data_IF_862286976367
#
_entry.id   IF_862286976367
#
_cell.length_a   1.000
_cell.length_b   1.000
_cell.length_c   1.000
_cell.angle_alpha   90.00
_cell.angle_beta   90.00
_cell.angle_gamma   90.00
#
_symmetry.space_group_name_H-M   'P 1'
#
loop_
_entity.id
_entity.type
_entity.pdbx_description
1 polymer ?
#
# COMPACT_ATOMS: atom_id res chain seq x y z
N UNK A 1 16.19 10.17 -4.97
CA UNK A 1 16.99 11.10 -4.36
C UNK A 1 16.66 12.16 -3.71
N UNK A 2 15.70 13.07 -4.36
CA UNK A 2 15.26 14.21 -3.14
C UNK A 2 14.35 13.44 -2.70
N UNK A 3 13.55 12.42 -2.20
CA UNK A 3 12.83 11.85 -1.44
C UNK A 3 14.10 11.73 0.04
N UNK A 4 14.93 10.85 -0.22
CA UNK A 4 15.88 10.21 0.49
C UNK A 4 16.72 12.23 1.21
N UNK A 5 17.03 12.96 0.14
CA UNK A 5 17.24 14.03 1.06
C UNK A 5 16.88 15.46 0.18
N UNK A 6 16.37 16.09 1.88
CA UNK A 6 15.03 17.02 1.10
C UNK A 6 15.93 18.27 1.20
N UNK A 7 15.61 19.08 0.14
CA UNK A 7 16.09 20.48 -0.29
C UNK A 7 17.83 20.15 -0.90
N UNK A 8 17.96 18.99 -1.64
CA UNK A 8 19.14 19.01 -2.15
C UNK A 8 19.01 20.22 -3.48
N UNK A 9 20.24 20.61 -3.85
CA UNK A 9 20.15 21.46 -5.33
C UNK A 9 20.25 20.45 -6.26
N UNK A 10 19.69 21.39 -7.54
CA UNK A 10 20.23 20.77 -8.82
C UNK A 10 21.31 20.33 -9.15
N UNK A 11 22.46 20.63 -8.85
CA UNK A 11 24.04 20.61 -9.15
C UNK A 11 24.06 19.03 -8.41
N UNK A 12 23.79 19.42 -6.88
CA UNK A 12 24.26 18.28 -6.28
C UNK A 12 23.44 16.85 -6.63
N UNK A 13 22.52 16.91 -7.21
CA UNK A 13 21.39 15.54 -7.72
C UNK A 13 21.69 15.77 -8.98
N UNK A 14 21.84 16.28 -10.05
CA UNK A 14 22.71 16.02 -11.26
C UNK A 14 24.88 15.43 -11.10
N UNK A 15 25.28 15.13 -10.22
CA UNK A 15 26.32 14.84 -9.77
C UNK A 15 26.54 13.52 -9.42
N UNK A 16 25.26 12.60 -8.93
CA UNK A 16 24.92 11.13 -8.31
C UNK A 16 24.13 10.56 -9.49
N UNK A 17 23.87 10.75 -10.97
CA UNK A 17 23.15 10.19 -11.40
C UNK A 17 23.73 9.57 -13.05
N UNK A 18 23.76 8.50 -13.53
CA UNK A 18 24.22 7.77 -14.75
C UNK A 18 23.57 8.19 -15.92
N UNK A 19 23.64 9.81 -16.05
CA UNK A 19 22.67 10.51 -17.33
C UNK A 19 23.59 11.45 -17.52
N UNK A 20 23.15 11.79 -19.45
CA UNK A 20 23.63 13.24 -19.20
C UNK A 20 23.54 14.39 -19.02
N UNK A 21 23.94 15.36 -19.05
CA UNK A 21 23.34 16.70 -18.48
C UNK A 21 22.11 17.51 -19.28
N UNK A 22 22.28 16.60 -20.47
CA UNK A 22 20.70 17.48 -21.44
C UNK A 22 19.99 16.00 -21.15
N UNK A 23 19.78 15.26 -20.87
CA UNK A 23 18.73 14.58 -20.26
C UNK A 23 18.36 14.70 -18.65
N UNK A 24 19.71 14.73 -17.76
CA UNK A 24 19.02 15.17 -16.72
C UNK A 24 17.96 17.21 -16.66
N UNK A 25 18.40 17.56 -17.58
CA UNK A 25 17.74 19.02 -17.13
C UNK A 25 16.12 18.50 -18.20
N UNK A 26 16.02 17.89 -18.93
CA UNK A 26 15.08 17.50 -20.08
C UNK A 26 13.86 16.38 -18.80
N UNK A 27 14.35 15.91 -17.84
CA UNK A 27 13.42 14.98 -16.95
C UNK A 27 13.47 16.22 -15.67
N UNK A 28 14.23 16.79 -15.14
CA UNK A 28 14.09 17.81 -14.40
C UNK A 28 12.87 18.59 -14.68
N UNK A 29 12.97 19.36 -15.86
CA UNK A 29 11.96 20.26 -16.50
C UNK A 29 10.40 19.57 -16.32
N UNK A 30 10.64 18.58 -16.55
CA UNK A 30 8.95 17.84 -16.81
C UNK A 30 8.49 17.20 -15.39
N UNK A 31 10.03 17.39 -14.35
CA UNK A 31 9.40 16.89 -13.33
C UNK A 31 8.50 18.42 -12.59
N UNK A 32 9.11 19.65 -12.92
CA UNK A 32 8.42 20.71 -12.27
C UNK A 32 7.49 21.26 -13.58
N UNK A 33 7.65 20.70 -14.63
CA UNK A 33 6.04 21.18 -15.38
C UNK A 33 5.02 20.34 -15.01
N UNK A 34 5.01 18.95 -14.61
CA UNK A 34 4.13 18.06 -13.85
C UNK A 34 3.75 18.35 -12.67
N UNK A 35 4.54 19.15 -12.25
CA UNK A 35 4.13 19.81 -10.87
C UNK A 35 4.22 18.48 -9.62
N UNK A 36 5.40 17.51 -10.17
CA UNK A 36 5.95 16.63 -9.28
C UNK A 36 7.15 17.09 -7.99
N UNK A 37 7.98 18.09 -8.62
CA UNK A 37 8.87 18.43 -8.17
C UNK A 37 8.56 19.87 -7.95
N UNK A 38 9.34 20.52 -6.78
CA UNK A 38 9.32 21.96 -6.33
C UNK A 38 10.08 22.11 -5.88
N UNK A 39 10.85 23.90 -6.83
CA UNK A 39 11.62 24.53 -6.56
C UNK A 39 11.36 25.68 -5.93
N UNK A 40 12.27 25.15 -4.57
CA UNK A 40 12.34 26.49 -3.25
C UNK A 40 13.71 27.05 -3.40
N UNK A 41 13.51 28.16 -2.69
CA UNK A 41 15.19 28.80 -2.00
C UNK A 41 15.08 28.45 -0.37
N UNK A 42 15.88 27.66 0.33
CA UNK A 42 16.36 27.60 1.34
C UNK A 42 16.98 29.18 2.31
N UNK A 43 17.55 29.11 3.24
CA UNK A 43 17.33 30.50 4.37
C UNK A 43 18.47 30.92 3.53
N UNK A 44 19.69 30.46 2.72
CA UNK A 44 20.97 31.08 2.21
C UNK A 44 20.37 31.71 0.84
N UNK A 45 19.36 31.58 0.51
CA UNK A 45 18.97 31.77 -1.22
C UNK A 45 19.23 31.08 -2.16
N UNK A 46 19.65 29.68 -1.35
CA UNK A 46 19.66 28.62 -2.38
C UNK A 46 19.08 28.04 -3.21
N UNK A 47 18.69 27.63 -4.64
CA UNK A 47 16.99 27.11 -5.15
C UNK A 47 18.39 25.61 -4.78
N UNK A 48 16.79 24.83 -4.41
CA UNK A 48 16.36 23.63 -3.35
C UNK A 48 15.53 22.57 -4.03
N UNK A 49 15.54 21.45 -4.20
CA UNK A 49 14.37 20.89 -4.96
C UNK A 49 13.58 19.82 -3.95
N UNK A 50 12.67 20.23 -3.84
CA UNK A 50 11.44 19.30 -2.68
C UNK A 50 10.87 18.51 -3.92
N UNK A 51 9.72 17.32 -3.41
CA UNK A 51 8.68 16.53 -3.53
C UNK A 51 7.38 17.49 -3.79
N UNK A 52 6.34 17.65 -4.57
CA UNK A 52 5.25 18.16 -4.27
C UNK A 52 4.72 17.33 -3.40
N UNK A 53 4.34 18.37 -2.10
CA UNK A 53 3.16 17.51 -1.18
C UNK A 53 2.09 16.34 -1.72
N UNK A 54 1.59 16.40 -2.57
CA UNK A 54 0.67 15.72 -3.32
C UNK A 54 1.25 14.72 -3.78
N UNK A 55 2.37 15.04 -4.01
CA UNK A 55 3.31 13.10 -4.31
C UNK A 55 3.59 12.78 -3.37
N UNK A 56 4.13 13.20 -2.35
CA UNK A 56 4.79 13.02 -1.09
C UNK A 56 3.40 12.08 -0.71
N UNK A 57 2.39 12.79 -0.48
CA UNK A 57 1.24 12.20 0.15
C UNK A 57 0.81 10.86 -0.61
N UNK A 58 0.22 10.97 -1.85
CA UNK A 58 0.69 9.91 -3.12
C UNK A 58 1.38 8.67 -2.48
N UNK A 59 2.65 8.82 -2.64
CA UNK A 59 3.52 7.86 -2.48
C UNK A 59 3.43 7.59 -1.01
N UNK A 60 3.75 7.69 -0.07
CA UNK A 60 3.31 7.54 1.59
C UNK A 60 2.10 6.56 1.79
N UNK A 61 0.74 6.89 0.46
CA UNK A 61 -0.35 6.38 0.77
C UNK A 61 -0.13 4.62 0.08
N UNK A 62 0.40 5.15 -0.85
CA UNK A 62 1.18 3.70 -1.85
C UNK A 62 2.28 3.06 -0.76
N UNK A 63 2.86 3.55 -0.22
CA UNK A 63 3.84 2.76 0.48
C UNK A 63 3.43 2.03 1.88
N UNK A 64 2.37 2.78 2.50
CA UNK A 64 1.59 2.51 3.64
C UNK A 64 0.70 1.34 3.08
N UNK A 65 -0.06 1.30 1.66
CA UNK A 65 -1.07 0.23 1.40
C UNK A 65 -0.16 -1.04 1.03
N UNK A 66 1.20 -0.90 0.77
CA UNK A 66 2.09 -2.37 0.20
C UNK A 66 2.14 -2.55 1.82
N UNK A 67 3.10 -1.88 2.81
CA UNK A 67 2.77 -2.43 4.27
C UNK A 67 1.87 -3.10 4.74
N UNK A 68 0.49 -2.38 4.95
CA UNK A 68 -0.61 -3.51 4.93
C UNK A 68 -1.00 -4.85 3.87
N UNK A 69 -0.61 -4.81 3.26
CA UNK A 69 -1.28 -5.83 2.33
C UNK A 69 0.21 -7.27 2.64
N UNK A 70 1.46 -6.60 2.98
CA UNK A 70 2.04 -7.93 2.88
C UNK A 70 1.98 -8.16 4.61
N UNK A 71 1.46 -6.91 5.31
CA UNK A 71 1.03 -7.92 6.90
C UNK A 71 0.01 -8.54 6.97
N UNK A 72 -0.72 -8.21 5.50
CA UNK A 72 -2.28 -9.61 5.69
C UNK A 72 -2.01 -10.46 5.61
N UNK A 73 -1.03 -10.81 4.73
CA UNK A 73 -0.58 -12.39 3.51
C UNK A 73 0.36 -12.95 5.25
N UNK A 74 1.20 -11.92 5.27
CA UNK A 74 2.20 -12.74 7.01
C UNK A 74 0.79 -12.77 8.17
N UNK A 75 -0.02 -12.57 7.87
CA UNK A 75 -0.89 -12.80 8.85
C UNK A 75 -1.99 -14.44 8.54
N UNK A 76 -2.22 -14.50 7.06
CA UNK A 76 -2.93 -15.60 6.10
C UNK A 76 -2.13 -16.81 6.20
N UNK A 77 -0.93 -16.70 5.91
CA UNK A 77 0.43 -17.61 6.27
C UNK A 77 0.53 -18.25 7.72
N UNK A 78 0.04 -16.95 8.36
CA UNK A 78 0.89 -18.16 10.03
C UNK A 78 -0.65 -18.36 10.26
N UNK A 79 -2.17 -17.89 10.35
CA UNK A 79 -2.84 -18.22 11.08
C UNK A 79 -3.42 -19.76 9.88
N UNK A 80 -3.21 -19.86 8.43
CA UNK A 80 -3.79 -20.83 7.65
C UNK A 80 -2.79 -22.11 7.59
N UNK A 81 -1.24 -21.99 8.33
CA UNK A 81 -0.33 -22.73 8.64
C UNK A 81 -0.31 -24.26 6.99
N UNK A 82 -0.08 -23.66 6.12
CA UNK A 82 -0.01 -24.27 4.64
C UNK A 82 -1.32 -24.29 4.35
N UNK A 83 -2.81 -23.89 5.17
CA UNK A 83 -4.17 -24.45 4.39
C UNK A 83 -4.55 -23.27 3.03
N UNK A 84 -4.96 -23.79 1.81
CA UNK A 84 -5.11 -22.70 0.74
C UNK A 84 -6.56 -22.16 1.35
N UNK A 85 -7.12 -22.33 2.33
CA UNK A 85 -8.27 -21.65 2.75
C UNK A 85 -8.43 -21.56 3.97
N UNK A 86 -8.33 -20.31 4.69
CA UNK A 86 -8.06 -19.55 5.65
C UNK A 86 -9.77 -18.73 6.11
N UNK A 87 -9.66 -19.15 7.22
CA UNK A 87 -10.96 -18.75 8.21
C UNK A 87 -10.69 -17.01 8.33
N UNK A 88 -11.42 -16.13 7.73
CA UNK A 88 -11.58 -14.47 7.64
C UNK A 88 -11.22 -14.56 9.53
N UNK A 89 -12.72 -14.87 10.06
CA UNK A 89 -12.09 -14.30 11.78
C UNK A 89 -11.03 -14.37 12.11
N UNK A 90 -10.11 -15.79 12.18
CA UNK A 90 -8.92 -15.45 12.71
C UNK A 90 -7.48 -15.30 12.07
N UNK A 91 -7.92 -14.34 10.71
CA UNK A 91 -6.84 -14.12 10.53
C UNK A 91 -6.89 -11.93 11.16
N UNK A 92 -8.70 -11.76 10.90
CA UNK A 92 -8.79 -10.80 11.98
C UNK A 92 -8.37 -10.39 13.31
N UNK A 93 -8.60 -11.75 14.07
CA UNK A 93 -7.98 -11.88 15.46
C UNK A 93 -6.46 -12.02 15.33
N UNK A 94 -6.02 -12.26 14.68
CA UNK A 94 -4.24 -12.10 14.37
C UNK A 94 -3.84 -10.69 14.39
N UNK A 95 -4.81 -10.49 13.27
CA UNK A 95 -4.24 -8.68 13.40
C UNK A 95 -4.42 -8.08 14.58
N UNK A 96 -5.50 -7.79 14.57
CA UNK A 96 -6.27 -7.04 15.92
C UNK A 96 -6.15 -5.87 15.50
N UNK A 97 -6.61 -5.45 14.20
CA UNK A 97 -7.09 -4.27 13.09
C UNK A 97 -8.28 -3.81 13.47
N UNK A 98 -8.49 -2.21 13.55
CA UNK A 98 -9.63 -1.97 13.26
C UNK A 98 -10.97 -2.07 12.25
N UNK A 99 -12.00 -2.45 12.88
CA UNK A 99 -13.01 -3.36 11.44
C UNK A 99 -12.46 -2.65 10.04
N UNK A 100 -12.84 -1.54 10.13
CA UNK A 100 -12.36 -0.45 9.13
C UNK A 100 -11.70 -0.97 8.27
N UNK A 101 -10.37 -0.79 8.70
CA UNK A 101 -9.19 -0.67 7.99
C UNK A 101 -9.12 -2.34 7.64
N UNK A 102 -9.41 -3.38 8.10
CA UNK A 102 -9.33 -4.82 7.94
C UNK A 102 -10.50 -5.02 6.94
N UNK A 103 -11.58 -4.66 6.89
CA UNK A 103 -12.76 -4.56 5.96
C UNK A 103 -12.46 -4.05 4.27
N UNK A 104 -11.96 -2.52 4.14
CA UNK A 104 -11.66 -2.04 3.67
C UNK A 104 -9.96 -2.71 2.79
N UNK A 105 -9.17 -3.52 3.43
CA UNK A 105 -7.83 -3.70 3.39
C UNK A 105 -8.65 -5.49 2.25
N UNK A 106 -9.10 -5.99 2.92
CA UNK A 106 -9.93 -7.27 2.26
C UNK A 106 -10.80 -7.21 1.35
N UNK A 107 -11.44 -5.96 0.83
CA UNK A 107 -12.28 -5.39 -0.42
C UNK A 107 -11.19 -5.41 -1.48
N UNK A 108 -10.06 -4.29 -1.10
CA UNK A 108 -9.09 -3.90 -2.25
C UNK A 108 -8.37 -5.08 -2.63
N UNK A 109 -8.06 -6.21 -1.55
CA UNK A 109 -7.36 -7.01 -2.45
C UNK A 109 -8.04 -8.35 -3.24
N UNK A 110 -9.58 -8.17 -2.93
CA UNK A 110 -10.67 -9.27 -3.32
C UNK A 110 -10.73 -8.20 -4.98
N UNK A 111 -11.19 -7.16 -4.82
CA UNK A 111 -10.75 -5.89 -5.84
C UNK A 111 -9.72 -6.31 -6.95
N UNK A 112 -8.94 -6.72 -6.47
CA UNK A 112 -7.68 -6.87 -7.71
C UNK A 112 -7.42 -8.57 -7.69
N UNK A 113 -8.36 -9.30 -7.37
CA UNK A 113 -8.22 -10.31 -7.75
C UNK A 113 -7.04 -11.02 -6.92
N UNK A 114 -6.51 -10.63 -5.57
CA UNK A 114 -4.75 -11.00 -5.43
C UNK A 114 -5.54 -12.28 -4.02
N UNK A 115 -7.02 -12.38 -4.01
CA UNK A 115 -7.95 -12.80 -2.93
C UNK A 115 -9.13 -13.43 -3.54
N UNK A 116 -9.77 -14.10 -2.46
CA UNK A 116 -10.76 -15.07 -3.16
C UNK A 116 -11.87 -15.13 -2.07
N UNK A 117 -12.97 -14.44 -2.15
CA UNK A 117 -13.63 -14.68 -0.73
C UNK A 117 -14.87 -15.97 -1.08
N UNK A 118 -14.95 -16.92 0.07
CA UNK A 118 -15.52 -17.73 0.07
C UNK A 118 -17.27 -18.11 1.38
N UNK A 119 -18.15 -17.62 1.00
CA UNK A 119 -19.49 -17.96 2.02
C UNK A 119 -19.27 -19.58 2.26
N UNK A 120 -19.87 -19.57 3.66
CA UNK A 120 -20.36 -20.92 3.74
C UNK A 120 -21.10 -20.97 4.85
N UNK A 121 -21.73 -22.06 5.10
CA UNK A 121 -22.55 -22.14 6.83
C UNK A 121 -22.17 -22.08 8.21
N UNK A 122 -22.77 -20.67 8.32
CA UNK A 122 -22.37 -20.11 9.97
C UNK A 122 -23.15 -20.53 10.73
N UNK A 123 -24.12 -21.87 10.45
CA UNK A 123 -24.73 -22.92 11.96
C UNK A 123 -23.73 -23.05 13.05
N UNK A 124 -22.58 -23.36 12.02
CA UNK A 124 -21.47 -24.12 13.34
C UNK A 124 -20.25 -23.03 14.03
N UNK A 125 -21.09 -22.02 13.73
CA UNK A 125 -19.64 -20.24 14.06
C UNK A 125 -20.71 -20.11 15.06
N UNK A 126 -20.14 -19.95 16.13
CA UNK A 126 -20.14 -18.58 16.88
C UNK A 126 -20.46 -17.27 16.62
N UNK A 127 -21.55 -16.66 17.67
CA UNK A 127 -21.96 -15.27 17.64
C UNK A 127 -20.76 -14.09 17.23
N UNK A 128 -19.60 -14.33 17.51
CA UNK A 128 -18.31 -13.92 17.94
C UNK A 128 -17.36 -14.09 16.40
N UNK A 129 -17.27 -15.00 16.33
CA UNK A 129 -16.94 -15.72 15.15
C UNK A 129 -17.68 -15.42 13.75
N UNK A 130 -18.83 -15.11 13.36
CA UNK A 130 -19.99 -14.67 12.24
C UNK A 130 -19.54 -12.92 12.53
N UNK A 131 -19.29 -12.05 13.64
CA UNK A 131 -18.90 -11.01 13.70
C UNK A 131 -17.61 -10.85 13.12
N UNK A 132 -16.46 -11.69 13.53
CA UNK A 132 -15.24 -11.42 13.20
C UNK A 132 -15.32 -11.95 11.84
N UNK A 133 -15.97 -12.67 10.65
CA UNK A 133 -16.31 -12.78 9.45
C UNK A 133 -16.79 -11.81 8.72
N UNK A 134 -16.46 -11.44 7.34
CA UNK A 134 -16.85 -9.96 6.19
C UNK A 134 -18.24 -10.45 5.94
N UNK A 135 -19.15 -9.45 6.13
CA UNK A 135 -20.38 -9.18 5.23
C UNK A 135 -19.53 -8.21 4.04
N UNK A 136 -20.22 -8.62 3.14
CA UNK A 136 -20.37 -8.06 1.81
C UNK A 136 -21.35 -6.84 1.33
N UNK A 137 -21.09 -6.05 0.68
CA UNK A 137 -21.88 -4.98 0.60
C UNK A 137 -23.43 -5.55 -0.91
N UNK A 138 -23.29 -6.65 -1.02
CA UNK A 138 -24.51 -7.90 -1.68
C UNK A 138 -25.05 -8.35 -0.01
N UNK A 139 -24.65 -8.43 0.91
CA UNK A 139 -25.69 -8.81 2.67
C UNK A 139 -25.01 -10.20 2.37
N UNK A 140 -23.91 -10.64 1.39
CA UNK A 140 -23.56 -12.29 1.89
C UNK A 140 -22.43 -12.49 3.19
N UNK A 141 -22.33 -13.20 3.86
CA UNK A 141 -21.45 -13.36 4.69
C UNK A 141 -20.35 -14.31 4.14
N UNK A 142 -19.14 -13.70 4.03
CA UNK A 142 -18.02 -14.62 3.96
C UNK A 142 -17.07 -14.77 4.75
N UNK A 143 -16.69 -16.39 4.91
CA UNK A 143 -16.28 -16.88 6.25
C UNK A 143 -14.69 -17.50 5.78
N UNK A 144 -14.94 -17.69 4.69
CA UNK A 144 -13.17 -18.11 4.08
C UNK A 144 -13.00 -17.85 3.09
N UNK A 145 -11.29 -17.16 3.44
CA UNK A 145 -10.72 -16.66 2.12
C UNK A 145 -9.42 -17.24 1.11
N UNK A 146 -9.13 -17.54 0.36
CA UNK A 146 -8.30 -18.28 -0.37
C UNK A 146 -7.31 -17.19 -1.27
N UNK A 147 -5.76 -17.44 -1.07
CA UNK A 147 -4.89 -16.42 -1.90
C UNK A 147 -4.16 -17.24 -3.11
N UNK A 148 -4.56 -16.03 -3.89
CA UNK A 148 -4.36 -16.36 -5.46
C UNK A 148 -2.90 -15.63 -6.12
N UNK A 149 -3.17 -14.60 -5.51
CA UNK A 149 -2.10 -13.72 -6.32
C UNK A 149 -0.57 -13.39 -5.62
N UNK A 150 0.24 -12.84 -6.25
CA UNK A 150 1.77 -12.57 -6.17
C UNK A 150 1.63 -10.78 -5.68
N UNK A 151 2.39 -10.55 -4.16
CA UNK A 151 2.42 -9.31 -4.04
C UNK A 151 3.35 -9.20 -4.77
N UNK A 152 3.44 -7.92 -6.00
CA UNK A 152 4.97 -8.02 -6.11
C UNK A 152 5.91 -6.76 -5.21
N UNK A 153 6.46 -7.36 -4.80
CA UNK A 153 7.73 -6.60 -3.85
C UNK A 153 7.99 -5.77 -5.16
N UNK A 154 8.18 -4.25 -4.86
CA UNK A 154 8.63 -3.39 -6.10
C UNK A 154 10.08 -2.93 -5.01
#
# INVERSE_FOLDING_TARGET
KIRKNPGISSKNLAKDLPMSKKEFISHLNNLLESGEAVCTFNENCIPCLKLSARVGAQIRLEEADVDVRLAFKAAYRTVGKGQKIVRIHRIREYLNWPRRQFDETLKSLMADYTIELHGGDPSAMSDKEIKGSFAGDDGLLYINLTWWGTIDEH
#
